data_IF_675201315209
#
_entry.id   IF_675201315209
#
_cell.length_a   1.000
_cell.length_b   1.000
_cell.length_c   1.000
_cell.angle_alpha   90.00
_cell.angle_beta   90.00
_cell.angle_gamma   90.00
#
_symmetry.space_group_name_H-M   'P 1'
#
loop_
_entity.id
_entity.type
_entity.pdbx_description
1 polymer ?
#
# COMPACT_ATOMS: atom_id res chain seq x y z
N UNK A 1 -13.65 -19.62 -10.45
CA UNK A 1 -12.87 -19.28 -9.18
C UNK A 1 -11.46 -18.84 -9.07
N UNK A 2 -11.11 -17.79 -8.31
CA UNK A 2 -9.80 -17.32 -7.53
C UNK A 2 -9.26 -18.56 -7.85
N UNK A 3 -7.52 -18.20 -8.44
CA UNK A 3 -6.69 -19.02 -8.44
C UNK A 3 -6.10 -18.83 -7.10
N UNK A 4 -5.10 -20.10 -6.29
CA UNK A 4 -4.67 -20.26 -5.20
C UNK A 4 -3.94 -18.77 -4.92
N UNK A 5 -3.11 -18.30 -5.86
CA UNK A 5 -1.88 -17.08 -5.61
C UNK A 5 -2.78 -15.87 -5.49
N UNK A 6 -4.12 -15.75 -5.57
CA UNK A 6 -4.92 -14.12 -5.35
C UNK A 6 -5.47 -14.18 -3.89
N UNK A 7 -5.18 -15.74 -3.26
CA UNK A 7 -5.96 -15.47 -2.07
C UNK A 7 -5.51 -14.88 -0.62
N UNK A 8 -4.19 -14.13 -1.17
CA UNK A 8 -2.75 -13.52 -0.40
C UNK A 8 -2.06 -14.09 0.48
N UNK A 9 -1.43 -13.79 1.78
CA UNK A 9 -0.04 -14.22 2.45
C UNK A 9 -1.40 -15.03 3.42
N UNK A 10 -0.84 -16.02 3.71
CA UNK A 10 -1.44 -16.68 5.34
C UNK A 10 -0.89 -16.71 6.23
N UNK A 11 0.39 -16.12 6.66
CA UNK A 11 1.22 -15.88 7.50
C UNK A 11 1.59 -14.17 7.78
N UNK A 12 0.90 -13.74 8.79
CA UNK A 12 1.83 -12.31 8.70
C UNK A 12 3.46 -12.06 9.11
N UNK A 13 4.00 -11.24 8.67
CA UNK A 13 5.58 -10.36 8.97
C UNK A 13 5.73 -9.73 10.14
N UNK A 14 4.91 -10.05 11.58
CA UNK A 14 4.91 -8.38 12.10
C UNK A 14 6.04 -8.37 12.63
N UNK A 15 6.80 -10.05 13.11
CA UNK A 15 8.03 -10.12 13.40
C UNK A 15 9.18 -8.94 12.85
N UNK A 16 9.31 -8.76 11.54
CA UNK A 16 10.00 -8.17 10.93
C UNK A 16 9.73 -6.57 10.74
N UNK A 17 8.40 -6.43 10.66
CA UNK A 17 8.04 -5.04 11.54
C UNK A 17 8.30 -3.91 12.64
N UNK A 18 8.76 -5.28 14.02
CA UNK A 18 9.37 -5.01 14.87
C UNK A 18 10.80 -4.39 14.93
N UNK A 19 11.11 -4.98 13.99
CA UNK A 19 12.68 -4.64 14.00
C UNK A 19 12.95 -3.02 13.44
N UNK A 20 12.18 -2.50 12.44
CA UNK A 20 12.03 -1.47 12.10
C UNK A 20 11.92 -0.54 12.58
N UNK A 21 12.34 0.94 12.80
CA UNK A 21 11.94 2.42 13.60
C UNK A 21 10.47 2.87 13.04
N UNK A 22 9.52 3.26 13.55
CA UNK A 22 8.40 3.88 12.64
C UNK A 22 8.79 4.94 11.65
N UNK A 23 9.65 5.84 12.30
CA UNK A 23 10.07 6.89 11.33
C UNK A 23 10.97 6.64 10.26
N UNK A 24 11.65 5.62 9.98
CA UNK A 24 12.46 4.94 8.97
C UNK A 24 11.38 4.32 8.30
N UNK A 25 10.63 3.52 8.65
CA UNK A 25 9.38 2.56 7.36
C UNK A 25 8.24 3.85 7.17
N UNK A 26 8.12 4.93 7.83
CA UNK A 26 7.34 5.98 7.50
C UNK A 26 7.78 6.69 5.92
N UNK A 27 9.42 7.16 6.35
CA UNK A 27 10.31 7.84 5.45
C UNK A 27 10.39 6.82 3.96
N UNK A 28 10.49 5.86 4.43
CA UNK A 28 11.04 4.36 2.79
C UNK A 28 9.65 4.53 2.38
N UNK A 29 8.23 4.60 2.73
CA UNK A 29 7.16 4.30 2.53
C UNK A 29 6.73 5.71 1.60
N UNK A 30 7.68 6.80 2.30
CA UNK A 30 7.21 8.13 1.58
C UNK A 30 7.63 8.52 0.23
N UNK A 31 9.07 8.23 0.95
CA UNK A 31 10.49 7.76 -0.69
C UNK A 31 10.01 7.64 -2.07
N UNK A 32 9.41 6.04 -1.63
CA UNK A 32 8.83 5.04 -2.68
C UNK A 32 7.11 5.62 -3.45
N UNK A 33 6.66 6.06 -2.49
CA UNK A 33 4.66 7.22 -3.23
C UNK A 33 5.32 8.00 -3.44
N UNK A 34 6.56 8.89 -3.69
CA UNK A 34 7.45 9.93 -4.06
C UNK A 34 7.78 9.68 -5.12
N UNK A 35 8.30 8.91 -5.71
CA UNK A 35 9.09 7.96 -7.00
C UNK A 35 7.40 7.68 -7.92
N UNK A 36 6.30 7.02 -7.67
CA UNK A 36 5.47 6.86 -7.86
C UNK A 36 4.52 7.85 -8.56
N UNK A 37 4.69 9.35 -7.48
CA UNK A 37 3.87 10.01 -7.58
C UNK A 37 4.20 10.97 -9.11
N UNK A 38 6.04 11.09 -9.11
CA UNK A 38 6.46 12.01 -10.32
C UNK A 38 6.68 11.22 -11.35
N UNK A 39 6.25 9.84 -11.53
CA UNK A 39 5.93 9.05 -12.57
C UNK A 39 5.26 9.57 -13.11
N UNK A 40 3.94 10.33 -12.28
CA UNK A 40 2.23 10.54 -12.90
C UNK A 40 2.19 11.68 -13.99
N UNK A 41 2.47 11.45 -15.24
CA UNK A 41 2.08 12.44 -16.17
C UNK A 41 0.82 13.22 -16.29
N UNK A 42 0.59 14.80 -16.01
CA UNK A 42 -0.77 15.60 -15.86
C UNK A 42 -1.44 15.16 -16.46
N UNK A 43 -1.61 14.44 -18.06
CA UNK A 43 -2.23 14.17 -19.17
C UNK A 43 -2.63 12.43 -18.32
N UNK A 44 -2.69 11.98 -17.70
CA UNK A 44 -3.00 10.76 -17.21
C UNK A 44 -4.23 10.30 -16.58
N UNK A 45 -4.26 12.08 -15.99
CA UNK A 45 -5.93 12.26 -14.96
C UNK A 45 -6.77 13.22 -15.63
N UNK A 46 -6.34 13.47 -16.78
CA UNK A 46 -7.44 13.90 -18.20
C UNK A 46 -7.58 12.76 -18.74
N UNK A 47 -6.80 11.37 -19.28
CA UNK A 47 -7.11 10.34 -19.99
C UNK A 47 -8.14 9.88 -18.96
N UNK A 48 -7.93 9.43 -17.45
CA UNK A 48 -8.68 8.87 -16.71
C UNK A 48 -10.19 9.31 -16.41
N UNK A 49 -10.34 10.74 -15.92
CA UNK A 49 -10.91 11.76 -15.87
C UNK A 49 -12.42 11.15 -17.40
N UNK A 50 -11.89 11.47 -18.36
CA UNK A 50 -12.70 11.70 -19.73
C UNK A 50 -12.54 10.41 -20.35
N UNK A 51 -12.19 9.59 -19.96
CA UNK A 51 -12.25 8.32 -20.12
C UNK A 51 -11.10 7.30 -21.35
N UNK A 52 -10.45 6.81 -21.35
CA UNK A 52 -8.96 6.39 -21.87
C UNK A 52 -9.12 5.97 -23.33
N UNK A 53 -10.28 5.18 -23.30
CA UNK A 53 -10.85 4.72 -24.79
C UNK A 53 -11.26 5.83 -25.35
N UNK A 54 -11.36 7.30 -25.29
CA UNK A 54 -11.84 8.33 -26.61
C UNK A 54 -10.43 8.94 -26.46
N UNK A 55 -9.39 8.53 -25.68
CA UNK A 55 -8.19 9.50 -26.77
C UNK A 55 -7.04 7.72 -26.78
N UNK A 56 -7.21 7.08 -26.45
CA UNK A 56 -6.31 5.59 -27.28
C UNK A 56 -5.27 5.67 -26.30
N UNK A 57 -5.03 6.12 -24.82
CA UNK A 57 -3.99 6.61 -24.42
C UNK A 57 -3.96 5.74 -23.03
N UNK A 58 -2.87 5.04 -22.15
CA UNK A 58 -2.51 4.59 -21.28
C UNK A 58 -2.15 5.59 -19.75
N UNK A 59 -2.42 5.08 -19.35
CA UNK A 59 -3.08 5.63 -17.76
C UNK A 59 -1.99 5.48 -16.15
N UNK A 60 -1.16 4.52 -16.97
CA UNK A 60 -0.41 3.38 -15.71
C UNK A 60 0.32 3.88 -14.89
N UNK A 61 0.85 4.98 -14.56
CA UNK A 61 1.52 5.03 -13.37
C UNK A 61 0.62 5.93 -12.62
N UNK A 62 -0.66 6.37 -13.19
CA UNK A 62 -1.62 6.74 -12.43
C UNK A 62 -2.17 5.84 -11.38
N UNK A 63 -2.64 4.78 -12.46
CA UNK A 63 -2.85 3.19 -11.78
C UNK A 63 -2.34 2.60 -11.03
N UNK A 64 -1.11 2.74 -11.04
CA UNK A 64 0.07 1.95 -10.11
C UNK A 64 0.10 2.68 -8.57
N UNK A 65 0.01 4.33 -8.71
CA UNK A 65 -0.19 4.76 -7.51
C UNK A 65 -1.27 4.59 -7.22
N UNK A 66 -2.86 4.87 -7.65
CA UNK A 66 -4.01 4.49 -6.60
C UNK A 66 -3.92 3.27 -6.57
N UNK A 67 -3.27 2.06 -7.10
CA UNK A 67 -3.18 0.88 -6.35
C UNK A 67 -2.56 0.41 -5.40
N UNK A 68 -0.80 1.56 -5.22
CA UNK A 68 -0.47 1.71 -4.29
C UNK A 68 -1.32 2.24 -2.65
N UNK A 69 -2.38 3.47 -2.71
CA UNK A 69 -2.96 3.45 -1.56
C UNK A 69 -3.75 2.30 -0.99
N UNK A 70 -3.91 1.21 -2.08
CA UNK A 70 -5.06 0.55 -2.03
C UNK A 70 -3.99 -1.07 -1.12
N UNK A 71 -3.24 -0.77 -1.59
CA UNK A 71 -1.51 -2.25 -1.12
C UNK A 71 -1.41 -1.29 0.15
N UNK A 72 -0.93 -0.46 0.81
CA UNK A 72 -1.21 -0.13 1.72
C UNK A 72 -1.77 -0.57 3.18
N UNK A 73 -3.32 -0.07 2.68
CA UNK A 73 -4.50 -0.16 3.42
C UNK A 73 -4.47 -1.35 3.82
N UNK A 74 -4.79 -2.36 2.72
CA UNK A 74 -4.63 -3.89 2.73
C UNK A 74 -3.52 -4.65 3.43
N UNK A 75 -2.03 -4.22 3.51
CA UNK A 75 -1.06 -4.38 3.96
C UNK A 75 -1.27 -4.03 5.58
N UNK A 76 -2.02 -3.00 5.72
CA UNK A 76 -2.02 -2.71 7.91
C UNK A 76 -3.05 -3.79 8.38
N UNK A 77 -4.37 -4.15 6.98
CA UNK A 77 -5.38 -4.60 8.05
C UNK A 77 -4.70 -6.33 8.19
N UNK A 78 -4.04 -7.08 6.62
CA UNK A 78 -3.47 -8.13 6.84
C UNK A 78 -2.37 -8.16 7.74
N UNK A 79 -1.50 -7.59 8.23
CA UNK A 79 -0.85 -7.71 9.29
C UNK A 79 -1.42 -7.81 10.82
N UNK A 80 -2.49 -6.97 10.62
CA UNK A 80 -3.39 -6.98 12.41
C UNK A 80 -3.98 -8.27 12.49
N UNK A 81 -5.06 -8.61 11.09
CA UNK A 81 -5.54 -10.06 11.01
C UNK A 81 -4.76 -11.31 11.48
N UNK A 82 -3.75 -11.54 10.42
CA UNK A 82 -2.66 -12.39 10.88
C UNK A 82 -1.69 -12.52 11.56
N UNK A 83 -1.86 -11.73 12.59
CA UNK A 83 -0.96 -11.58 14.24
C UNK A 83 -1.93 -12.61 15.63
N UNK A 84 -1.97 -13.12 15.89
CA UNK A 84 -2.43 -14.89 16.56
C UNK A 84 -2.70 -13.78 18.17
N UNK A 85 -1.38 -13.18 18.34
CA UNK A 85 -1.44 -12.48 19.96
C UNK A 85 -1.98 -11.18 20.07
N UNK A 86 -3.23 -11.21 21.12
CA UNK A 86 -3.49 -9.85 21.57
C UNK A 86 -2.64 -8.57 21.39
N UNK A 87 -1.69 -8.90 22.26
CA UNK A 87 -0.64 -8.40 23.12
C UNK A 87 0.36 -7.63 22.06
N UNK A 88 0.36 -8.23 20.90
CA UNK A 88 1.23 -8.16 19.39
C UNK A 88 0.64 -7.96 18.60
N UNK A 89 -0.89 -7.58 18.46
CA UNK A 89 -2.13 -6.92 18.06
C UNK A 89 -1.95 -5.74 18.39
N UNK A 90 -2.11 -5.38 19.99
CA UNK A 90 -1.96 -3.86 20.32
C UNK A 90 -0.62 -3.04 20.24
N UNK A 91 0.87 -3.78 19.96
CA UNK A 91 1.66 -3.46 19.62
C UNK A 91 1.45 -2.76 18.07
N UNK A 92 1.42 -3.61 16.98
CA UNK A 92 1.20 -3.00 15.93
C UNK A 92 -0.04 -2.37 15.92
N UNK A 93 -1.06 -2.03 16.30
CA UNK A 93 -2.03 -0.59 15.98
C UNK A 93 -1.10 0.52 16.73
N UNK A 94 -0.87 0.24 17.94
CA UNK A 94 -0.07 1.58 18.36
C UNK A 94 1.57 1.76 17.08
N UNK A 95 1.97 1.02 16.36
CA UNK A 95 3.24 1.20 15.51
C UNK A 95 2.54 1.86 14.36
N UNK A 96 1.25 1.41 13.71
CA UNK A 96 0.50 2.23 12.44
C UNK A 96 0.11 3.30 12.78
N UNK A 97 -0.29 3.41 13.72
CA UNK A 97 -0.73 5.07 14.39
C UNK A 97 0.36 5.70 14.05
N UNK A 98 1.37 5.59 15.00
CA UNK A 98 2.83 6.11 14.90
C UNK A 98 3.87 6.40 13.39
N UNK A 99 3.24 5.61 12.26
CA UNK A 99 3.76 5.41 11.17
C UNK A 99 2.49 6.56 10.45
N UNK A 100 1.44 6.37 10.84
CA UNK A 100 0.59 7.75 10.49
C UNK A 100 0.42 9.29 11.27
N UNK A 101 1.27 8.95 11.94
CA UNK A 101 1.60 10.75 12.91
C UNK A 101 2.73 11.03 12.24
#
# INVERSE_FOLDING_TARGET
VPLPEQEGPQRGTWQKLEMFGSKELAYTITMHDYELFIAINQHELLYQVFGRYKYGKITANLDIFMRRFNEIQYWIVTEICLTPSPGKRVQLLRKFIKLAS
#
